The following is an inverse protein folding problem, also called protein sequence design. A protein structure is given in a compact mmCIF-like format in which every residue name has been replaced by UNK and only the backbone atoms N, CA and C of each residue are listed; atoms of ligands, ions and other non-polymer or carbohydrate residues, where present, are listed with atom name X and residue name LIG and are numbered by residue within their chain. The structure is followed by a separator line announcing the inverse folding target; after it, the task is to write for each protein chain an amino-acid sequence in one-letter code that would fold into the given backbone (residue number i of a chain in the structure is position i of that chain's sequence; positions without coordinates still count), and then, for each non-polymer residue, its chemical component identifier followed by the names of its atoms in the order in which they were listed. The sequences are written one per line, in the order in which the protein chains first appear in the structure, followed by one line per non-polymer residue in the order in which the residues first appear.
data_IF_990984058129
#
_entry.id   IF_990984058129
#
_cell.length_a   1.000
_cell.length_b   1.000
_cell.length_c   1.000
_cell.angle_alpha   90.00
_cell.angle_beta   90.00
_cell.angle_gamma   90.00
#
_symmetry.space_group_name_H-M   'P 1'
#
loop_
_entity.id
_entity.type
_entity.pdbx_description
1 polymer ?
#
# COMPACT_ATOMS: atom_id res chain seq x y z
N UNK A 1 21.37 -2.67 13.41
CA UNK A 1 19.97 -2.06 14.39
C UNK A 1 18.46 -2.84 14.43
N UNK A 2 18.37 -3.88 15.26
CA UNK A 2 16.56 -4.22 14.76
C UNK A 2 15.72 -2.69 14.64
N UNK A 3 14.99 -2.72 13.69
CA UNK A 3 14.16 -1.49 13.70
C UNK A 3 13.07 -2.11 15.16
N UNK A 4 12.50 -0.62 15.82
CA UNK A 4 12.02 -0.83 17.40
C UNK A 4 10.27 -1.43 16.49
N UNK A 5 9.77 -2.37 17.18
CA UNK A 5 8.76 -2.65 16.68
C UNK A 5 7.50 -1.55 17.23
N UNK A 6 6.40 -1.36 15.90
CA UNK A 6 5.36 -0.81 16.66
C UNK A 6 4.50 -0.76 18.17
N UNK A 7 4.83 -0.25 18.97
CA UNK A 7 3.79 0.00 20.18
C UNK A 7 3.03 0.93 20.38
N UNK A 8 1.90 0.36 20.68
CA UNK A 8 0.87 1.71 21.01
C UNK A 8 0.73 2.11 21.85
N UNK A 9 1.41 2.00 23.19
CA UNK A 9 1.64 2.50 23.93
C UNK A 9 2.31 3.84 24.30
N UNK A 10 3.38 4.04 22.88
CA UNK A 10 4.31 4.94 23.03
C UNK A 10 4.56 5.52 21.33
N UNK A 11 3.27 4.92 20.43
CA UNK A 11 3.02 5.56 18.69
C UNK A 11 1.63 5.76 18.77
N UNK A 12 0.63 6.15 19.60
CA UNK A 12 -0.47 6.41 20.19
C UNK A 12 -0.78 7.57 20.36
N UNK A 13 -2.30 8.32 20.28
CA UNK A 13 -2.82 8.62 18.76
C UNK A 13 -1.56 8.33 17.85
N UNK A 14 -2.20 7.39 16.53
CA UNK A 14 -1.73 7.27 15.11
C UNK A 14 -2.64 7.49 13.79
N UNK A 15 -1.88 8.32 13.30
CA UNK A 15 -3.12 8.51 12.33
C UNK A 15 -2.62 7.21 10.70
N UNK A 16 -3.52 6.92 10.36
CA UNK A 16 -2.85 5.61 9.07
C UNK A 16 -3.45 6.20 7.89
N UNK A 17 -2.89 6.42 6.98
CA UNK A 17 -3.49 6.67 5.51
C UNK A 17 -2.87 5.65 4.53
N UNK A 18 -4.10 5.74 3.91
CA UNK A 18 -3.69 5.05 2.80
C UNK A 18 -4.40 5.10 1.09
N UNK A 19 -3.61 5.79 0.24
CA UNK A 19 -4.11 5.94 -1.19
C UNK A 19 -3.21 4.99 -1.99
N UNK A 20 -3.59 3.82 -1.58
CA UNK A 20 -2.79 2.61 -2.85
C UNK A 20 -3.94 1.97 -3.52
N UNK A 21 -5.54 2.22 -2.86
CA UNK A 21 -6.05 1.55 -3.70
C UNK A 21 -7.38 2.09 -4.14
N UNK A 22 -8.20 1.82 -5.30
CA UNK A 22 -9.31 2.44 -5.39
C UNK A 22 -9.74 3.27 -5.06
N UNK A 23 -9.97 3.79 -3.43
CA UNK A 23 -10.27 4.73 -2.33
C UNK A 23 -9.41 5.29 -1.71
N UNK A 24 -9.29 6.38 -1.49
CA UNK A 24 -8.14 6.85 -0.29
C UNK A 24 -9.02 6.38 1.76
N UNK A 25 -8.23 5.46 2.43
CA UNK A 25 -8.53 4.91 3.38
C UNK A 25 -7.80 5.78 3.99
N UNK A 26 -8.55 6.48 5.39
CA UNK A 26 -7.57 7.09 6.56
C UNK A 26 -8.45 6.32 8.56
N UNK A 27 -7.62 5.97 9.06
CA UNK A 27 -8.07 5.34 10.37
C UNK A 27 -7.31 6.61 11.10
N UNK A 28 -7.76 6.43 12.66
CA UNK A 28 -7.40 6.91 13.76
C UNK A 28 -7.22 5.62 14.84
N UNK A 29 -5.80 5.00 15.19
CA UNK A 29 -5.45 4.22 15.94
C UNK A 29 -5.60 4.69 17.43
N UNK A 30 -6.16 3.59 18.24
CA UNK A 30 -5.91 3.89 19.89
C UNK A 30 -5.38 3.51 20.57
N UNK A 31 -4.91 3.55 21.90
CA UNK A 31 -3.59 2.66 22.42
C UNK A 31 -4.39 1.22 22.83
N UNK A 32 -5.90 0.74 22.58
CA UNK A 32 -6.27 -0.34 22.44
C UNK A 32 -5.76 -0.95 21.39
N UNK A 33 -5.36 -0.46 20.41
CA UNK A 33 -5.07 -0.88 19.11
C UNK A 33 -6.61 -0.91 18.37
N UNK A 34 -7.42 -0.76 18.87
CA UNK A 34 -8.40 -0.08 18.32
C UNK A 34 -8.48 0.96 17.28
N UNK A 35 -9.63 1.10 16.20
CA UNK A 35 -10.06 2.19 15.48
C UNK A 35 -10.87 3.06 16.23
N UNK A 36 -9.83 4.43 16.70
CA UNK A 36 -11.34 5.75 17.37
C UNK A 36 -11.78 6.00 16.11
N UNK A 37 -11.24 6.15 14.79
CA UNK A 37 -12.36 6.95 13.65
C UNK A 37 -11.87 5.77 12.17
N UNK A 38 -12.75 5.56 11.28
CA UNK A 38 -12.34 5.75 9.98
C UNK A 38 -12.36 6.45 9.35
N UNK A 39 -12.30 6.37 8.00
CA UNK A 39 -13.29 7.54 6.88
C UNK A 39 -12.05 6.88 5.87
N UNK A 40 -13.27 6.34 4.73
CA UNK A 40 -12.91 6.21 3.49
C UNK A 40 -13.78 6.95 2.34
N UNK A 41 -12.72 7.62 1.47
CA UNK A 41 -13.36 8.52 0.49
C UNK A 41 -13.10 7.81 -1.15
N UNK A 42 -14.04 7.86 -1.87
CA UNK A 42 -13.59 7.30 -3.34
C UNK A 42 -13.56 8.49 -4.15
N UNK A 43 -13.28 8.27 -4.98
CA UNK A 43 -13.04 9.86 -6.04
C UNK A 43 -11.29 10.11 -6.19
N UNK A 44 -10.94 10.84 -6.96
CA UNK A 44 -10.04 11.32 -7.18
C UNK A 44 -8.67 11.57 -5.44
N UNK A 45 -7.23 10.81 -5.76
CA UNK A 45 -6.66 10.88 -4.20
C UNK A 45 -6.50 12.58 -4.00
N UNK A 46 -6.45 13.91 -4.57
CA UNK A 46 -6.25 14.91 -4.44
C UNK A 46 -7.99 15.72 -3.86
N UNK A 47 -8.84 14.91 -4.34
CA UNK A 47 -9.92 15.28 -4.15
C UNK A 47 -10.36 14.76 -2.80
N UNK A 48 -10.01 13.47 -2.54
CA UNK A 48 -10.46 12.36 -1.09
C UNK A 48 -9.56 12.59 0.39
N UNK A 49 -8.22 12.64 -0.01
CA UNK A 49 -7.56 12.56 0.72
C UNK A 49 -7.54 13.75 2.26
N UNK A 50 -7.68 14.70 1.78
CA UNK A 50 -7.88 15.94 3.10
C UNK A 50 -8.99 15.59 3.50
N UNK A 51 -10.24 15.55 3.03
CA UNK A 51 -11.52 15.30 3.40
C UNK A 51 -11.70 14.03 4.13
N UNK A 52 -11.07 12.74 4.00
CA UNK A 52 -10.71 11.82 4.87
C UNK A 52 -10.03 12.28 6.20
N UNK A 53 -9.08 12.64 5.86
CA UNK A 53 -8.12 13.12 7.29
C UNK A 53 -9.29 13.91 8.28
N UNK A 54 -9.30 15.01 7.28
CA UNK A 54 -10.85 16.02 8.28
C UNK A 54 -11.74 15.07 9.08
N UNK A 55 -12.53 14.40 8.52
CA UNK A 55 -13.31 13.21 9.00
C UNK A 55 -13.06 12.84 9.96
N UNK A 56 -11.73 11.95 9.61
CA UNK A 56 -11.51 10.78 11.03
C UNK A 56 -11.26 11.86 12.01
N UNK A 57 -10.12 12.71 11.80
CA UNK A 57 -9.94 13.31 13.16
C UNK A 57 -10.89 13.86 14.03
N UNK A 58 -11.92 14.51 13.34
CA UNK A 58 -13.54 14.83 13.75
C UNK A 58 -13.82 14.01 14.49
N UNK A 59 -14.09 12.79 14.17
CA UNK A 59 -14.95 11.55 14.74
C UNK A 59 -14.28 11.09 16.13
N UNK A 60 -12.51 10.99 15.41
CA UNK A 60 -11.62 10.84 16.81
C UNK A 60 -11.79 11.86 17.84
N UNK A 61 -12.63 13.09 17.91
CA UNK A 61 -12.04 14.10 18.55
C UNK A 61 -10.82 14.87 18.75
N UNK A 62 -9.93 14.68 18.13
CA UNK A 62 -8.72 14.81 17.79
C UNK A 62 -8.16 15.88 16.72
N UNK A 63 -6.96 16.53 17.06
CA UNK A 63 -6.45 17.53 16.38
C UNK A 63 -5.04 16.85 15.98
N UNK A 64 -5.03 17.43 14.31
CA UNK A 64 -3.46 16.90 13.78
C UNK A 64 -2.23 16.68 14.96
N UNK A 65 -1.99 17.88 16.01
CA UNK A 65 -1.46 18.11 16.63
C UNK A 65 -0.90 16.98 17.88
N UNK A 66 -2.06 16.44 17.93
CA UNK A 66 -2.26 15.39 18.65
C UNK A 66 -2.00 14.02 18.17
N UNK A 67 -1.58 14.06 17.24
CA UNK A 67 -1.02 12.62 16.85
C UNK A 67 0.22 12.46 16.72
N UNK A 68 0.60 11.05 17.62
CA UNK A 68 1.95 10.90 17.81
C UNK A 68 2.28 10.07 16.63
N UNK A 69 1.87 9.66 15.90
CA UNK A 69 2.88 8.73 14.38
C UNK A 69 1.75 8.63 13.57
N UNK A 70 2.65 8.77 12.11
CA UNK A 70 1.97 8.37 10.84
C UNK A 70 2.00 6.65 10.49
N UNK A 71 1.13 6.31 10.11
CA UNK A 71 1.34 5.16 9.46
C UNK A 71 0.67 4.83 8.12
N UNK A 72 1.58 4.50 7.15
CA UNK A 72 1.37 4.46 5.70
C UNK A 72 1.24 3.69 5.07
N UNK A 73 0.67 3.30 4.00
CA UNK A 73 1.40 2.39 2.75
C UNK A 73 2.09 2.49 1.64
N UNK A 74 3.36 2.22 2.25
CA UNK A 74 4.06 2.30 0.84
C UNK A 74 4.28 1.60 -0.54
N UNK A 75 3.06 0.76 -0.46
CA UNK A 75 2.54 0.37 -1.69
C UNK A 75 2.86 -0.89 -1.45
N UNK A 76 2.87 -1.82 -3.06
CA UNK A 76 2.65 -1.23 -4.34
C UNK A 76 1.25 -0.84 -4.73
N UNK A 77 0.42 0.55 -5.48
CA UNK A 77 -0.63 0.69 -5.77
C UNK A 77 -0.70 2.03 -6.79
N UNK A 78 -1.62 2.41 -5.93
CA UNK A 78 -2.13 4.01 -6.96
C UNK A 78 -0.70 5.11 -6.75
N UNK A 79 0.11 4.80 -7.78
CA UNK A 79 1.13 6.06 -7.64
C UNK A 79 1.01 7.58 -7.62
N UNK A 80 -0.12 7.84 -7.79
CA UNK A 80 -0.75 9.30 -7.38
C UNK A 80 -0.69 9.57 -5.87
N UNK A 81 -1.55 8.25 -5.38
CA UNK A 81 -2.35 8.79 -4.02
C UNK A 81 -1.21 8.33 -3.12
N UNK A 82 -0.11 7.01 -3.42
CA UNK A 82 0.59 7.01 -2.86
C UNK A 82 1.76 8.33 -2.34
N UNK A 83 1.99 8.86 -3.55
CA UNK A 83 3.08 10.06 -2.97
C UNK A 83 2.01 11.39 -2.75
N UNK A 84 0.90 11.55 -3.04
CA UNK A 84 0.15 13.01 -2.45
C UNK A 84 -0.18 11.99 -0.72
N UNK A 85 -0.24 10.98 -0.18
CA UNK A 85 -0.18 10.67 1.07
C UNK A 85 1.32 11.18 1.71
N UNK A 86 2.14 10.71 1.20
CA UNK A 86 3.58 10.74 1.71
C UNK A 86 3.92 12.40 1.74
N UNK A 87 3.45 12.95 0.75
CA UNK A 87 3.84 14.84 0.44
C UNK A 87 3.12 15.38 1.76
N UNK A 88 1.73 14.87 1.89
CA UNK A 88 0.89 15.32 3.01
C UNK A 88 1.65 15.06 4.47
N UNK A 89 1.74 13.35 4.80
CA UNK A 89 2.28 13.28 6.22
C UNK A 89 3.69 13.97 6.46
N UNK A 90 4.92 14.01 5.27
CA UNK A 90 6.25 14.74 5.20
C UNK A 90 5.67 16.80 6.03
N UNK A 91 4.53 17.02 5.13
CA UNK A 91 3.61 18.12 5.54
C UNK A 91 3.25 18.28 7.19
N UNK A 92 2.70 17.81 7.22
CA UNK A 92 2.35 17.26 8.75
C UNK A 92 2.74 17.21 9.72
N UNK A 93 3.77 16.42 9.52
CA UNK A 93 5.14 15.78 10.58
C UNK A 93 5.63 17.27 11.04
N UNK A 94 5.55 18.19 10.27
CA UNK A 94 6.45 19.86 10.51
C UNK A 94 5.58 20.82 11.67
N UNK A 95 3.98 19.91 11.12
CA UNK A 95 3.31 20.92 12.15
C UNK A 95 2.95 20.75 13.72
N UNK A 96 3.67 18.99 13.65
CA UNK A 96 2.73 18.59 15.51
C UNK A 96 4.58 19.20 16.08
N UNK A 97 3.95 19.08 17.43
CA UNK A 97 5.10 19.90 18.25
C UNK A 97 6.56 18.67 18.66
N UNK A 98 5.80 17.35 18.75
CA UNK A 98 6.99 16.43 18.95
C UNK A 98 7.38 15.92 17.62
N UNK A 99 8.70 15.48 17.44
CA UNK A 99 8.94 14.37 15.86
C UNK A 99 7.99 13.10 15.79
N UNK A 100 6.70 13.13 15.42
CA UNK A 100 6.31 12.10 14.47
C UNK A 100 7.42 11.18 13.98
N UNK A 101 6.51 9.92 15.03
CA UNK A 101 7.25 8.47 14.22
C UNK A 101 6.62 8.47 13.14
N UNK A 102 7.45 7.95 12.07
CA UNK A 102 6.52 7.03 10.80
C UNK A 102 7.03 5.46 10.79
N UNK A 103 5.33 4.64 10.53
CA UNK A 103 5.54 3.42 10.04
C UNK A 103 5.27 3.24 8.89
N UNK A 104 5.97 2.37 8.10
CA UNK A 104 5.16 1.73 6.60
C UNK A 104 5.23 0.60 6.72
N UNK A 105 3.67 0.12 5.53
CA UNK A 105 3.68 -1.08 5.48
C UNK A 105 3.07 -1.24 4.08
N UNK A 106 3.30 -2.95 3.83
CA UNK A 106 2.80 -3.05 2.26
C UNK A 106 1.79 -3.73 2.22
N UNK A 107 0.84 -2.85 1.02
CA UNK A 107 -0.21 -3.59 0.83
C UNK A 107 -0.89 -5.07 0.47
N UNK A 108 0.73 -5.27 -0.34
CA UNK A 108 0.40 -6.96 -0.74
C UNK A 108 1.05 -7.40 0.51
N UNK A 109 1.67 -7.30 1.29
CA UNK A 109 2.07 -7.89 2.26
C UNK A 109 1.41 -8.04 3.45
N UNK A 110 0.00 -6.83 4.02
CA UNK A 110 -1.25 -6.90 4.33
C UNK A 110 -2.60 -7.69 3.94
N UNK A 111 -2.47 -7.69 2.19
CA UNK A 111 -3.30 -8.99 2.08
C UNK A 111 -2.72 -10.28 2.02
N UNK A 112 -1.34 -10.39 1.90
CA UNK A 112 -1.31 -11.69 2.22
C UNK A 112 -1.30 -12.33 3.84
N UNK A 113 -1.03 -11.82 4.68
CA UNK A 113 -1.38 -11.80 6.00
C UNK A 113 -2.60 -12.11 6.26
N UNK A 114 -3.13 -11.43 5.41
CA UNK A 114 -4.85 -11.25 5.64
C UNK A 114 -4.93 -12.56 5.31
N UNK A 115 -5.28 -13.14 4.04
CA UNK A 115 -5.03 -14.25 3.42
C UNK A 115 -4.93 -15.74 4.23
N UNK A 116 -3.54 -15.57 5.17
CA UNK A 116 -3.33 -16.52 5.96
C UNK A 116 -4.12 -16.68 7.31
N UNK A 117 -4.24 -15.43 7.50
CA UNK A 117 -5.49 -15.28 8.93
C UNK A 117 -6.50 -15.98 8.56
N UNK A 118 -7.05 -15.63 7.32
CA UNK A 118 -8.61 -16.07 7.20
C UNK A 118 -8.96 -17.37 6.79
N UNK A 119 -7.76 -17.85 5.95
CA UNK A 119 -7.32 -19.52 5.38
C UNK A 119 -6.11 -20.11 5.40
N UNK A 120 -5.61 -20.38 6.66
CA UNK A 120 -4.41 -21.10 6.32
C UNK A 120 -4.59 -22.25 6.04
N UNK A 121 -3.08 -22.46 4.92
CA UNK A 121 -3.22 -23.38 4.25
C UNK A 121 -1.42 -23.86 4.06
N UNK A 122 -1.37 -25.21 3.74
CA UNK A 122 -0.14 -26.16 3.71
C UNK A 122 0.12 -25.84 2.21
N UNK A 123 -0.83 -25.68 1.44
CA UNK A 123 -0.23 -25.35 -0.22
C UNK A 123 0.16 -24.53 -0.31
N UNK A 124 0.67 -24.11 -1.36
CA UNK A 124 1.64 -23.18 -1.78
C UNK A 124 0.66 -21.94 -2.58
N UNK A 125 0.81 -20.57 -2.36
CA UNK A 125 -0.09 -19.83 -2.71
C UNK A 125 0.75 -18.60 -3.46
N UNK A 126 0.08 -17.75 -4.23
CA UNK A 126 0.57 -16.58 -5.18
C UNK A 126 -0.58 -15.37 -4.78
N UNK A 127 0.10 -14.52 -4.28
CA UNK A 127 -0.48 -13.01 -4.52
C UNK A 127 -0.10 -12.24 -5.24
N UNK A 128 -0.78 -11.53 -6.22
CA UNK A 128 -0.21 -10.97 -7.13
C UNK A 128 -1.04 -9.92 -7.38
N UNK A 129 -0.69 -8.63 -7.82
CA UNK A 129 -1.01 -7.28 -8.09
C UNK A 129 -0.42 -6.61 -9.55
N UNK A 130 -0.89 -5.82 -10.09
CA UNK A 130 -0.20 -4.82 -11.52
C UNK A 130 0.76 -4.42 -11.31
N UNK A 131 1.49 -4.56 -12.35
CA UNK A 131 2.96 -3.50 -12.30
C UNK A 131 3.17 -2.69 -13.61
N UNK A 132 3.37 -3.89 -14.29
CA UNK A 132 3.40 -3.59 -15.65
C UNK A 132 3.32 -4.44 -16.71
N UNK A 133 3.09 -3.91 -18.24
CA UNK A 133 2.75 -5.16 -19.32
C UNK A 133 3.36 -6.77 -19.05
N UNK A 134 3.24 -7.68 -18.65
CA UNK A 134 4.65 -9.08 -19.07
C UNK A 134 4.94 -9.22 -17.62
N UNK A 135 4.41 -8.29 -16.08
CA UNK A 135 5.17 -8.72 -14.72
C UNK A 135 4.28 -7.63 -13.85
N UNK A 136 4.46 -8.25 -12.74
CA UNK A 136 3.70 -8.40 -11.71
C UNK A 136 3.90 -8.08 -10.03
N UNK A 137 3.49 -7.13 -9.51
CA UNK A 137 4.24 -7.22 -8.11
C UNK A 137 3.37 -8.43 -7.44
N UNK A 138 4.31 -9.25 -7.03
CA UNK A 138 4.14 -10.31 -6.11
C UNK A 138 4.57 -10.79 -4.65
N UNK A 139 3.53 -12.12 -3.94
CA UNK A 139 4.19 -12.05 -2.55
C UNK A 139 3.94 -13.95 -2.81
N UNK A 140 4.86 -14.76 -2.66
CA UNK A 140 4.77 -15.93 -2.46
C UNK A 140 4.26 -16.59 -1.13
N UNK A 141 3.22 -16.89 -0.96
CA UNK A 141 2.24 -17.54 0.59
C UNK A 141 3.35 -18.88 0.75
N UNK A 142 4.07 -19.50 1.85
CA UNK A 142 4.75 -20.65 1.93
C UNK A 142 4.39 -21.40 3.08
N UNK A 143 2.98 -22.46 3.11
CA UNK A 143 2.88 -22.67 4.56
C UNK A 143 2.37 -22.31 6.00
N UNK A 144 1.61 -21.16 5.17
CA UNK A 144 0.91 -20.13 5.71
C UNK A 144 1.94 -18.75 5.92
N UNK A 145 3.12 -18.55 5.97
CA UNK A 145 3.86 -17.65 5.73
C UNK A 145 3.96 -16.95 4.67
N UNK A 146 3.60 -15.47 4.54
CA UNK A 146 3.98 -14.42 3.42
C UNK A 146 5.26 -14.32 3.42
N UNK A 147 6.05 -14.59 2.40
CA UNK A 147 7.47 -13.92 1.57
C UNK A 147 7.72 -12.23 1.63
N UNK A 148 8.73 -12.26 1.35
CA UNK A 148 8.81 -10.88 0.53
C UNK A 148 7.91 -10.13 -0.57
N UNK A 149 7.84 -9.17 -0.86
CA UNK A 149 6.92 -8.62 -1.97
C UNK A 149 8.46 -8.67 -3.56
N UNK A 150 8.04 -9.45 -3.97
CA UNK A 150 8.91 -9.49 -5.58
C UNK A 150 8.23 -9.28 -6.62
N UNK A 151 8.94 -9.26 -7.91
CA UNK A 151 8.24 -9.03 -8.82
C UNK A 151 8.61 -10.05 -10.02
N UNK A 152 7.36 -10.66 -10.47
CA UNK A 152 7.14 -12.11 -11.46
C UNK A 152 6.29 -11.71 -12.81
N UNK A 153 7.01 -12.08 -13.79
CA UNK A 153 6.73 -12.25 -15.33
C UNK A 153 5.71 -13.23 -15.34
N UNK A 154 4.69 -12.85 -16.11
CA UNK A 154 3.32 -13.67 -17.03
C UNK A 154 4.09 -15.25 -16.83
N UNK A 155 5.20 -15.68 -17.68
CA UNK A 155 5.64 -17.37 -17.39
C UNK A 155 5.45 -17.97 -16.10
N UNK A 156 5.83 -17.39 -15.28
CA UNK A 156 5.75 -17.77 -13.32
C UNK A 156 4.18 -17.89 -13.20
N UNK A 157 3.22 -16.88 -13.69
CA UNK A 157 1.88 -17.48 -13.42
C UNK A 157 1.10 -18.44 -13.85
N UNK A 158 1.43 -18.08 -15.21
CA UNK A 158 0.95 -19.04 -16.00
C UNK A 158 1.20 -21.01 -15.95
N UNK A 159 2.88 -20.72 -15.32
CA UNK A 159 2.82 -22.27 -14.53
C UNK A 159 2.81 -22.84 -13.02
N UNK A 160 2.48 -21.60 -12.33
CA UNK A 160 1.48 -21.53 -11.35
C UNK A 160 0.95 -22.75 -11.04
N UNK A 161 0.80 -23.97 -9.95
CA UNK A 161 -0.03 -24.95 -9.88
C UNK A 161 -0.56 -24.53 -8.71
N UNK A 162 -0.24 -23.62 -7.89
CA UNK A 162 -0.95 -23.46 -6.49
C UNK A 162 -1.91 -22.81 -6.14
N UNK A 163 -2.69 -22.06 -5.24
CA UNK A 163 -3.77 -21.42 -5.53
C UNK A 163 -3.21 -19.71 -6.26
N UNK A 164 -3.59 -18.76 -6.26
CA UNK A 164 -3.68 -17.92 -7.44
C UNK A 164 -4.57 -16.88 -6.99
N UNK A 165 -4.37 -15.84 -6.41
CA UNK A 165 -5.11 -14.34 -5.96
C UNK A 165 -4.83 -13.26 -6.63
N UNK A 166 -5.53 -12.46 -7.22
CA UNK A 166 -4.96 -10.76 -7.47
C UNK A 166 -5.55 -9.96 -6.49
N UNK A 167 -5.03 -8.75 -6.34
CA UNK A 167 -5.46 -7.82 -5.92
C UNK A 167 -5.59 -6.60 -7.13
N UNK A 168 -6.88 -6.61 -7.14
CA UNK A 168 -6.66 -5.02 -8.71
C UNK A 168 -6.77 -3.97 -7.68
N UNK A 169 -5.96 -3.10 -8.92
CA UNK A 169 -5.28 -1.57 -8.70
C UNK A 169 -6.53 -0.57 -9.41
N UNK A 170 -6.71 0.50 -8.56
CA UNK A 170 -7.66 1.33 -8.95
C UNK A 170 -7.97 1.24 -10.87
N UNK A 171 -6.60 1.17 -11.24
CA UNK A 171 -6.55 0.90 -13.08
C UNK A 171 -5.63 -0.04 -13.55
N UNK A 172 -6.63 -0.93 -13.73
CA UNK A 172 -5.57 -2.80 -14.00
C UNK A 172 -5.03 -1.76 -15.17
N UNK A 173 -3.94 -2.41 -15.32
CA UNK A 173 -3.46 -2.12 -16.45
C UNK A 173 -2.98 -3.36 -17.57
N UNK A 174 -3.46 -4.52 -17.01
CA UNK A 174 -3.38 -5.72 -17.51
C UNK A 174 -4.56 -6.73 -17.14
N UNK A 175 -5.43 -7.37 -18.00
CA UNK A 175 -6.14 -8.65 -17.29
C UNK A 175 -6.16 -9.34 -15.96
N UNK A 176 -6.64 -9.81 -15.40
CA UNK A 176 -6.50 -10.34 -14.12
C UNK A 176 -6.20 -12.27 -14.62
N UNK A 177 -4.91 -12.64 -14.25
CA UNK A 177 -4.67 -13.54 -14.27
C UNK A 177 -5.64 -14.98 -14.52
N UNK A 178 -5.44 -15.86 -15.97
CA UNK A 178 -6.88 -16.72 -15.55
C UNK A 178 -6.47 -17.66 -14.54
N UNK A 179 -7.68 -18.21 -13.71
CA UNK A 179 -7.96 -18.94 -12.58
C UNK A 179 -7.37 -18.07 -11.06
N UNK A 180 -7.51 -16.80 -11.08
CA UNK A 180 -6.89 -16.35 -10.06
C UNK A 180 -8.39 -15.58 -9.32
N UNK A 181 -8.52 -16.10 -8.13
CA UNK A 181 -9.40 -15.17 -7.09
C UNK A 181 -9.23 -13.72 -6.91
N UNK A 182 -10.33 -12.99 -7.26
CA UNK A 182 -10.01 -11.70 -6.60
C UNK A 182 -9.98 -11.66 -5.28
N UNK A 183 -9.30 -10.28 -4.95
CA UNK A 183 -9.42 -10.17 -3.94
C UNK A 183 -10.10 -8.30 -3.34
N UNK A 184 -10.49 -8.22 -2.15
CA UNK A 184 -10.99 -6.90 -2.21
C UNK A 184 -9.81 -6.15 -0.79
N UNK A 185 -9.16 -4.97 -1.25
CA UNK A 185 -8.39 -4.50 -0.39
C UNK A 185 -9.11 -4.07 0.94
N UNK A 186 -8.16 -4.63 1.85
CA UNK A 186 -9.09 -4.23 3.30
C UNK A 186 -8.06 -3.29 4.41
N UNK A 187 -7.50 -2.26 3.69
CA UNK A 187 -6.77 -1.90 5.12
C UNK A 187 -7.32 -1.05 6.25
N UNK A 188 -8.50 -1.42 6.37
CA UNK A 188 -9.37 -1.41 7.76
C UNK A 188 -9.26 -2.41 8.80
N UNK A 189 -8.67 -3.51 8.05
CA UNK A 189 -8.02 -4.64 9.03
C UNK A 189 -6.35 -4.72 9.25
N UNK A 190 -5.91 -3.50 8.92
CA UNK A 190 -4.45 -3.38 9.49
C UNK A 190 -4.39 -3.99 10.88
N UNK A 191 -5.24 -3.39 12.08
CA UNK A 191 -4.55 -3.68 13.56
C UNK A 191 -4.54 -5.16 13.51
N UNK A 192 -5.44 -6.05 13.04
CA UNK A 192 -4.63 -7.71 12.67
C UNK A 192 -3.58 -7.86 12.48
N UNK A 193 -2.86 -7.52 11.81
CA UNK A 193 -1.63 -7.80 11.35
C UNK A 193 -0.74 -6.47 11.90
N UNK A 194 -0.72 -5.56 12.47
CA UNK A 194 0.81 -4.91 13.22
C UNK A 194 1.82 -4.84 13.31
N UNK A 195 2.46 -6.11 13.34
CA UNK A 195 3.59 -6.52 13.24
C UNK A 195 4.21 -6.51 12.21
N UNK A 196 3.34 -5.76 10.55
CA UNK A 196 3.96 -5.84 9.33
C UNK A 196 4.33 -4.48 9.87
N UNK A 197 4.16 -3.24 10.54
CA UNK A 197 4.69 -2.33 10.67
C UNK A 197 5.83 -2.15 10.85
N UNK A 198 6.94 -1.70 10.17
CA UNK A 198 8.00 -0.97 9.81
C UNK A 198 8.74 0.44 10.16
N UNK A 199 9.40 0.71 11.14
CA UNK A 199 9.76 1.97 11.28
C UNK A 199 10.42 2.70 10.23
N UNK A 200 10.40 4.15 9.75
CA UNK A 200 11.00 4.89 8.73
C UNK A 200 11.17 5.89 9.90
N UNK A 201 12.75 6.71 8.75
CA UNK A 201 13.63 7.50 9.32
C UNK A 201 12.93 9.05 8.72
N UNK A 202 12.46 8.22 7.59
CA UNK A 202 11.61 9.53 6.25
C UNK A 202 10.33 8.41 5.63
N UNK A 203 9.84 9.26 5.32
CA UNK A 203 8.78 8.73 4.09
C UNK A 203 8.86 8.06 3.24
N UNK A 204 9.06 7.05 2.77
CA UNK A 204 9.73 6.43 1.06
C UNK A 204 8.69 5.54 0.98
N UNK A 205 8.36 5.38 -0.49
CA UNK A 205 7.41 4.83 -1.08
C UNK A 205 8.33 3.68 -1.54
N UNK A 206 7.53 1.84 -1.85
CA UNK A 206 8.04 0.95 -2.29
C UNK A 206 8.23 1.29 -3.53
N UNK A 207 9.70 0.83 -3.78
CA UNK A 207 10.31 0.22 -4.86
C UNK A 207 10.49 -1.32 -5.68
N UNK A 208 10.59 -1.66 -6.28
CA UNK A 208 11.11 -3.31 -6.53
C UNK A 208 12.37 -2.80 -7.26
N UNK A 209 13.24 -1.74 -7.25
CA UNK A 209 14.26 -1.89 -7.53
C UNK A 209 14.99 -2.04 -8.60
N UNK A 210 13.68 -2.42 -9.69
CA UNK A 210 13.93 -2.11 -11.14
C UNK A 210 13.41 -1.07 -11.83
N UNK A 211 14.76 -0.63 -12.52
CA UNK A 211 14.67 0.49 -13.03
C UNK A 211 13.70 0.55 -14.37
N UNK A 212 12.58 1.35 -14.74
CA UNK A 212 11.98 0.78 -16.45
C UNK A 212 12.07 2.06 -16.75
N UNK A 213 12.63 3.36 -16.50
CA UNK A 213 12.94 3.98 -17.02
C UNK A 213 13.97 3.74 -18.76
N UNK A 214 13.15 3.53 -20.04
CA UNK A 214 13.66 3.77 -21.02
C UNK A 214 14.02 4.83 -21.59
N UNK A 215 15.40 5.14 -22.21
CA UNK A 215 15.83 6.17 -22.45
C UNK A 215 14.99 7.19 -23.44
N UNK A 216 14.64 8.13 -23.15
CA UNK A 216 13.85 8.55 -24.65
C UNK A 216 14.71 8.62 -25.66
N UNK A 217 14.33 8.21 -27.22
CA UNK A 217 14.73 8.26 -27.98
C UNK A 217 13.81 9.35 -29.31
N UNK A 218 14.53 10.21 -29.54
CA UNK A 218 13.74 11.26 -30.30
C UNK A 218 13.16 10.93 -31.91
N UNK A 219 13.48 9.55 -32.16
CA UNK A 219 13.40 9.06 -33.51
C UNK A 219 11.90 8.40 -33.24
N UNK A 220 11.04 8.51 -32.47
CA UNK A 220 10.02 8.01 -32.73
C UNK A 220 8.73 8.85 -33.01
N UNK A 221 9.19 10.72 -32.80
CA UNK A 221 8.30 11.35 -33.49
C UNK A 221 8.53 12.14 -34.96
N UNK A 222 9.69 11.60 -35.60
CA UNK A 222 9.87 12.23 -36.90
C UNK A 222 8.39 11.62 -37.94
N UNK A 223 8.07 12.65 -38.18
CA UNK A 223 6.96 12.16 -39.40
C UNK A 223 7.71 11.73 -40.56
N UNK A 224 7.71 10.64 -41.10
CA UNK A 224 7.68 9.75 -42.07
C UNK A 224 7.99 11.42 -43.42
N UNK A 225 9.05 11.65 -43.67
CA UNK A 225 8.97 12.46 -44.95
C UNK A 225 8.86 12.02 -46.22
N UNK A 226 7.54 11.82 -46.52
CA UNK A 226 7.16 11.54 -47.68
C UNK A 226 7.91 12.61 -49.32
N UNK A 227 9.08 11.84 -49.55
CA UNK A 227 9.13 12.40 -50.49
C UNK A 227 8.16 11.86 -51.91
N UNK A 228 7.54 13.17 -52.45
CA UNK A 228 7.04 13.46 -54.13
C UNK A 228 8.18 13.57 -54.76
#
# INVERSE_FOLDING_TARGET
MQAKPFSADSNTPALVIDGSGSSVFVGVLGQDQCWLAISQQDGAPLESLFPAVEAALKTAQLSLTEICSFIYCEGPGSVLGLRLCAMAIETWSRLTPTSAHYFAYNSLQLSASLICLDAPSSTDELLVSDWKKGAWNAVKINGGAPGSTDVVDDEIIANWTGRLFHLPQRKGWQKPPPNASTLTYSPQRLPEVLHLLALRDSVELYSSGINVFQKWTPERHRAVTTNL
#
